data_IF_084220992109
#
_entry.id   IF_084220992109
#
_cell.length_a   1.000
_cell.length_b   1.000
_cell.length_c   1.000
_cell.angle_alpha   90.00
_cell.angle_beta   90.00
_cell.angle_gamma   90.00
#
_symmetry.space_group_name_H-M   'P 1'
#
loop_
_entity.id
_entity.type
_entity.pdbx_description
1 polymer ?
#
# COMPACT_ATOMS: atom_id res chain seq x y z
N UNK A 1 -25.03 -31.70 -6.22
CA UNK A 1 -23.71 -30.58 -6.66
C UNK A 1 -23.21 -31.57 -7.83
N UNK A 2 -23.12 -30.70 -9.16
CA UNK A 2 -22.43 -31.19 -10.08
C UNK A 2 -20.97 -30.95 -10.21
N UNK A 3 -20.11 -31.60 -10.45
CA UNK A 3 -18.39 -31.56 -10.23
C UNK A 3 -17.88 -30.22 -10.50
N UNK A 4 -18.95 -29.50 -11.79
CA UNK A 4 -18.36 -28.50 -12.20
C UNK A 4 -19.11 -27.38 -11.58
N UNK A 5 -20.14 -27.64 -10.39
CA UNK A 5 -20.78 -26.13 -9.35
C UNK A 5 -19.25 -26.29 -8.08
N UNK A 6 -18.85 -27.80 -7.95
CA UNK A 6 -18.05 -27.66 -6.89
C UNK A 6 -16.30 -26.63 -7.51
N UNK A 7 -16.01 -27.39 -8.94
CA UNK A 7 -14.95 -26.49 -8.83
C UNK A 7 -15.05 -25.25 -9.52
N UNK A 8 -16.40 -24.29 -9.86
CA UNK A 8 -16.57 -23.23 -9.98
C UNK A 8 -16.65 -22.13 -8.70
N UNK A 9 -16.69 -23.09 -7.55
CA UNK A 9 -16.91 -22.44 -6.02
C UNK A 9 -15.60 -22.72 -5.69
N UNK A 10 -15.17 -23.46 -5.54
CA UNK A 10 -13.08 -23.07 -5.06
C UNK A 10 -12.28 -22.14 -6.04
N UNK A 11 -12.77 -22.10 -7.32
CA UNK A 11 -12.30 -21.28 -7.87
C UNK A 11 -12.93 -19.54 -7.23
N UNK A 12 -13.97 -19.27 -7.07
CA UNK A 12 -14.38 -18.37 -6.70
C UNK A 12 -14.18 -17.74 -5.61
N UNK A 13 -13.83 -19.01 -4.55
CA UNK A 13 -13.22 -19.16 -3.06
C UNK A 13 -11.75 -18.31 -3.16
N UNK A 14 -10.86 -18.90 -4.14
CA UNK A 14 -9.37 -18.53 -4.44
C UNK A 14 -9.83 -17.17 -4.95
N UNK A 15 -10.32 -16.68 -5.73
CA UNK A 15 -10.52 -15.47 -6.12
C UNK A 15 -10.67 -14.36 -5.21
N UNK A 16 -11.91 -14.63 -4.50
CA UNK A 16 -12.37 -13.93 -3.08
C UNK A 16 -11.09 -13.72 -2.28
N UNK A 17 -10.84 -14.72 -2.18
CA UNK A 17 -9.30 -14.71 -0.71
C UNK A 17 -7.81 -13.95 -1.25
N UNK A 18 -7.75 -13.92 -2.73
CA UNK A 18 -7.21 -13.22 -3.28
C UNK A 18 -7.22 -11.59 -3.63
N UNK A 19 -8.48 -11.15 -3.57
CA UNK A 19 -8.93 -9.66 -3.63
C UNK A 19 -8.76 -9.44 -2.27
N UNK A 20 -9.25 -10.26 -1.48
CA UNK A 20 -8.94 -9.65 0.48
C UNK A 20 -7.28 -9.68 0.22
N UNK A 21 -6.34 -10.03 -0.10
CA UNK A 21 -5.10 -9.70 0.38
C UNK A 21 -4.37 -8.38 -0.42
N UNK A 22 -5.06 -8.36 -1.93
CA UNK A 22 -4.79 -7.46 -2.52
C UNK A 22 -5.39 -5.57 -1.69
N UNK A 23 -6.80 -5.98 -1.31
CA UNK A 23 -7.18 -5.01 -0.18
C UNK A 23 -6.31 -4.79 0.64
N UNK A 24 -5.79 -5.42 1.44
CA UNK A 24 -4.32 -4.80 2.64
C UNK A 24 -3.62 -4.21 2.46
N UNK A 25 -3.06 -4.74 1.05
CA UNK A 25 -1.82 -4.58 0.26
C UNK A 25 -2.29 -2.85 0.10
N UNK A 26 -3.58 -2.54 -0.78
CA UNK A 26 -3.95 -1.38 -0.95
C UNK A 26 -4.34 -0.18 0.12
N UNK A 27 -4.39 -1.10 1.58
CA UNK A 27 -4.86 0.09 2.77
C UNK A 27 -3.67 0.30 3.22
N UNK A 28 -2.53 -0.33 3.69
CA UNK A 28 -0.72 -0.40 3.79
C UNK A 28 -0.63 0.83 2.85
N UNK A 29 -0.71 0.88 1.58
CA UNK A 29 0.05 1.68 0.66
C UNK A 29 -0.78 3.10 1.20
N UNK A 30 -2.54 3.52 1.14
CA UNK A 30 -2.89 4.60 1.55
C UNK A 30 -2.41 4.97 2.57
N UNK A 31 -2.00 4.22 3.48
CA UNK A 31 -1.75 4.82 5.06
C UNK A 31 -0.47 5.43 5.19
N UNK A 32 0.67 4.73 3.93
CA UNK A 32 1.85 5.66 4.08
C UNK A 32 1.77 6.72 3.05
N UNK A 33 0.69 7.11 2.43
CA UNK A 33 0.16 7.86 0.90
C UNK A 33 0.25 8.97 1.89
N UNK A 34 -0.94 8.72 3.09
CA UNK A 34 -1.51 9.54 3.77
C UNK A 34 -0.35 10.17 5.10
N UNK A 35 0.70 9.10 5.85
CA UNK A 35 1.94 10.18 6.11
C UNK A 35 2.59 10.61 5.53
N UNK A 36 2.97 10.63 4.55
CA UNK A 36 3.46 11.16 3.43
C UNK A 36 3.18 12.75 2.99
N UNK A 37 1.56 12.67 3.05
CA UNK A 37 0.66 13.82 2.80
C UNK A 37 0.78 14.69 4.22
N UNK A 38 0.69 14.20 5.41
CA UNK A 38 0.63 14.85 6.74
C UNK A 38 2.35 16.04 6.52
N UNK A 39 3.20 15.28 6.42
CA UNK A 39 4.72 15.91 6.45
C UNK A 39 4.78 16.51 5.66
N UNK A 40 4.36 16.90 3.93
CA UNK A 40 4.17 17.97 3.05
C UNK A 40 3.41 19.35 3.76
N UNK A 41 1.86 18.58 4.32
CA UNK A 41 1.22 20.01 5.20
C UNK A 41 2.16 20.51 6.00
N UNK A 42 2.95 19.75 7.32
CA UNK A 42 3.58 20.36 8.32
C UNK A 42 4.90 21.09 7.41
N UNK A 43 5.34 20.80 6.40
CA UNK A 43 6.39 21.62 5.78
C UNK A 43 6.27 22.86 5.06
N UNK A 44 5.05 23.03 4.55
CA UNK A 44 4.13 23.81 3.92
C UNK A 44 3.79 24.95 5.07
N UNK A 45 3.33 24.36 6.20
CA UNK A 45 3.04 25.46 7.05
C UNK A 45 3.79 26.26 8.18
N UNK A 46 5.03 25.19 8.06
CA UNK A 46 6.03 25.81 9.34
C UNK A 46 7.59 26.37 8.68
N UNK A 47 8.32 27.08 9.36
CA UNK A 47 9.65 27.39 8.61
C UNK A 47 10.79 26.59 9.59
N UNK A 48 11.29 25.86 8.72
CA UNK A 48 11.78 24.86 8.98
C UNK A 48 13.26 24.78 8.93
N UNK A 49 14.11 24.22 10.17
CA UNK A 49 15.65 24.06 10.29
C UNK A 49 16.34 23.47 9.17
N UNK A 50 17.14 23.66 8.91
CA UNK A 50 17.70 22.75 7.88
C UNK A 50 18.10 21.02 8.54
N UNK A 51 18.44 21.01 9.83
CA UNK A 51 18.30 19.64 10.40
C UNK A 51 17.08 19.11 10.67
N UNK A 52 15.80 19.98 10.93
CA UNK A 52 14.33 19.27 10.71
C UNK A 52 13.98 18.60 9.18
N UNK A 53 14.20 19.99 8.03
CA UNK A 53 13.99 19.30 6.95
C UNK A 53 14.67 18.18 6.63
N UNK A 54 15.95 17.45 6.90
CA UNK A 54 16.80 16.84 6.65
C UNK A 54 16.16 15.53 7.14
N UNK A 55 15.72 15.85 8.07
CA UNK A 55 15.26 14.56 9.32
C UNK A 55 13.90 14.23 8.80
N UNK A 56 13.12 15.30 8.10
CA UNK A 56 11.20 14.66 7.22
C UNK A 56 11.89 14.58 5.76
N UNK A 57 13.00 14.90 5.27
CA UNK A 57 13.28 14.45 3.98
C UNK A 57 13.26 12.45 4.02
N UNK A 58 14.10 12.43 4.88
CA UNK A 58 14.61 10.84 5.33
C UNK A 58 13.21 10.09 5.32
N UNK A 59 12.09 10.50 6.26
CA UNK A 59 11.05 9.95 6.43
C UNK A 59 10.54 9.76 5.34
N UNK A 60 10.46 10.92 4.57
CA UNK A 60 9.51 10.58 3.39
C UNK A 60 10.00 9.79 2.27
N UNK A 61 11.36 9.66 2.38
CA UNK A 61 12.10 8.59 1.55
C UNK A 61 11.45 7.42 1.83
N UNK A 62 11.72 7.30 3.14
CA UNK A 62 11.69 5.48 3.32
C UNK A 62 9.91 5.59 3.28
N UNK A 63 9.56 6.14 3.67
CA UNK A 63 8.01 5.69 3.32
C UNK A 63 7.67 5.76 2.21
N UNK A 64 8.35 6.36 1.08
CA UNK A 64 8.10 5.82 -0.29
C UNK A 64 8.68 4.45 -0.71
N UNK A 65 9.56 4.49 -0.42
CA UNK A 65 10.43 2.87 -0.23
C UNK A 65 9.74 2.04 0.02
N UNK A 66 8.98 2.16 1.55
CA UNK A 66 7.51 1.03 1.60
C UNK A 66 6.65 0.58 0.54
N UNK A 67 5.99 2.45 0.37
CA UNK A 67 5.08 2.41 -0.61
C UNK A 67 5.52 1.81 -1.80
N UNK A 68 6.30 1.69 -2.71
CA UNK A 68 7.02 1.56 -3.83
C UNK A 68 7.12 -0.23 -3.54
N UNK A 69 7.55 -0.45 -2.55
CA UNK A 69 7.43 -1.80 -2.02
C UNK A 69 6.43 -3.04 -1.84
N UNK A 70 5.37 -2.39 -1.53
CA UNK A 70 4.08 -2.98 -1.11
C UNK A 70 3.62 -2.44 -2.87
N UNK A 71 3.57 -1.99 -3.50
CA UNK A 71 3.20 -1.58 -5.31
C UNK A 71 3.71 -2.98 -5.94
N UNK A 72 5.09 -3.12 -5.86
CA UNK A 72 5.46 -4.45 -6.10
C UNK A 72 4.64 -5.62 -6.09
N UNK A 73 4.26 -5.78 -4.68
CA UNK A 73 3.76 -6.72 -4.16
C UNK A 73 2.03 -6.96 -4.70
N UNK A 74 1.34 -6.07 -4.92
CA UNK A 74 -0.22 -5.54 -5.47
C UNK A 74 0.49 -5.91 -7.08
N UNK A 75 1.13 -5.41 -7.42
CA UNK A 75 1.36 -6.17 -9.32
C UNK A 75 2.04 -7.44 -9.71
N UNK A 76 2.32 -8.27 -8.77
CA UNK A 76 2.44 -9.24 -8.62
C UNK A 76 1.14 -10.41 -8.93
N UNK A 77 0.96 -10.51 -10.17
CA UNK A 77 -0.33 -11.42 -10.81
C UNK A 77 -0.74 -12.61 -10.27
N UNK A 78 -1.69 -13.02 -10.21
CA UNK A 78 -1.92 -14.51 -9.78
C UNK A 78 -2.81 -14.54 -10.98
N UNK A 79 -1.83 -16.03 -11.81
CA UNK A 79 -1.99 -17.25 -12.90
C UNK A 79 -3.58 -17.65 -12.72
#
# INVERSE_FOLDING_TARGET
MNNEDVQLKQFLEEQLEWCKQQDLILEKIEEKLFEMKCIAEYVSEHVLSSSEMSRLNRQLQELKCKADALEKLLRTEFH
#
